data_IF_004615603884
#
_entry.id   IF_004615603884
#
_cell.length_a   1.000
_cell.length_b   1.000
_cell.length_c   1.000
_cell.angle_alpha   90.00
_cell.angle_beta   90.00
_cell.angle_gamma   90.00
#
_symmetry.space_group_name_H-M   'P 1'
#
loop_
_entity.id
_entity.type
_entity.pdbx_description
1 polymer ?
#
# COMPACT_ATOMS: atom_id res chain seq x y z
N UNK A 1 -22.59 60.31 -0.44
CA UNK A 1 -23.03 59.47 -1.42
C UNK A 1 -22.68 59.54 -3.08
N UNK A 2 -21.94 58.30 -3.29
CA UNK A 2 -21.34 57.74 -4.87
C UNK A 2 -21.70 56.05 -4.99
N UNK A 3 -22.53 56.16 -5.28
CA UNK A 3 -22.87 54.87 -5.62
C UNK A 3 -22.15 53.80 -7.05
N UNK A 4 -21.56 52.83 -6.50
CA UNK A 4 -20.81 52.16 -7.85
C UNK A 4 -21.06 50.71 -7.41
N UNK A 5 -20.42 50.11 -8.66
CA UNK A 5 -21.45 48.80 -9.38
C UNK A 5 -21.32 47.09 -8.81
N UNK A 6 -22.57 47.08 -8.97
CA UNK A 6 -22.55 45.16 -9.37
C UNK A 6 -21.78 44.78 -9.84
N UNK A 7 -20.89 43.48 -9.18
CA UNK A 7 -20.16 42.30 -9.62
C UNK A 7 -20.21 41.10 -10.06
N UNK A 8 -21.05 40.54 -10.43
CA UNK A 8 -21.59 39.28 -10.55
C UNK A 8 -20.53 38.67 -10.42
N UNK A 9 -20.66 36.91 -9.61
CA UNK A 9 -19.91 36.34 -8.90
C UNK A 9 -20.03 35.57 -10.29
N UNK A 10 -18.75 35.13 -10.98
CA UNK A 10 -18.71 34.04 -12.06
C UNK A 10 -18.43 32.48 -10.88
N UNK A 11 -20.40 32.39 -11.13
CA UNK A 11 -20.82 30.68 -10.76
C UNK A 11 -20.38 30.05 -12.38
N UNK A 12 -18.59 29.57 -12.26
CA UNK A 12 -17.87 28.48 -12.91
C UNK A 12 -17.56 27.33 -12.20
N UNK A 13 -18.80 26.42 -11.90
CA UNK A 13 -18.53 24.74 -12.02
C UNK A 13 -17.82 24.55 -12.77
N UNK A 14 -16.78 24.62 -12.53
CA UNK A 14 -15.48 23.97 -13.39
C UNK A 14 -14.77 22.72 -12.62
N UNK A 15 -16.12 21.49 -13.11
CA UNK A 15 -15.66 19.91 -12.72
C UNK A 15 -14.24 19.67 -13.85
N UNK A 16 -13.08 20.04 -12.96
CA UNK A 16 -11.73 19.85 -14.27
C UNK A 16 -11.85 18.25 -13.14
N UNK A 17 -12.27 16.78 -13.96
CA UNK A 17 -12.94 16.21 -14.06
C UNK A 17 -10.65 15.48 -14.33
N UNK A 18 -9.84 15.74 -13.51
CA UNK A 18 -8.48 14.61 -13.26
C UNK A 18 -8.89 13.73 -13.58
N UNK A 19 -8.23 13.69 -14.90
CA UNK A 19 -7.73 12.29 -15.32
C UNK A 19 -6.23 12.23 -14.75
N UNK A 20 -6.54 11.90 -13.42
CA UNK A 20 -6.09 11.13 -12.43
C UNK A 20 -5.80 9.50 -12.29
N UNK A 21 -5.14 9.34 -13.05
CA UNK A 21 -4.87 7.82 -12.58
C UNK A 21 -4.30 7.40 -11.03
N UNK A 22 -5.21 6.22 -10.45
CA UNK A 22 -4.91 6.43 -9.39
C UNK A 22 -3.88 6.16 -8.64
N UNK A 23 -3.46 6.89 -7.88
CA UNK A 23 -2.07 7.57 -6.97
C UNK A 23 -2.39 5.57 -6.08
N UNK A 24 -3.20 4.85 -5.90
CA UNK A 24 -3.09 3.59 -4.92
C UNK A 24 -2.10 2.62 -4.85
N UNK A 25 -0.92 2.80 -4.08
CA UNK A 25 -0.20 2.28 -3.50
C UNK A 25 -0.35 0.85 -2.77
N UNK A 26 0.77 0.04 -2.60
CA UNK A 26 0.79 -1.45 -1.61
C UNK A 26 1.60 -1.34 -0.86
N UNK A 27 1.97 -1.53 0.67
CA UNK A 27 2.97 -0.98 1.53
C UNK A 27 3.37 -3.11 1.27
N UNK A 28 4.60 -2.96 1.01
CA UNK A 28 5.21 -4.71 0.59
C UNK A 28 6.43 -5.13 1.75
N UNK A 29 7.47 -4.41 2.21
CA UNK A 29 7.95 -4.16 3.30
C UNK A 29 8.32 -2.64 3.93
N UNK A 30 8.72 -3.25 5.22
CA UNK A 30 9.20 -2.14 6.23
C UNK A 30 10.50 -2.54 7.00
N UNK A 31 11.44 -1.61 7.00
CA UNK A 31 12.82 -1.48 7.42
C UNK A 31 12.48 -1.10 9.23
N UNK A 32 12.66 -1.52 9.85
CA UNK A 32 12.42 -1.32 11.41
C UNK A 32 13.93 -0.87 11.93
N UNK A 33 14.28 0.16 12.93
CA UNK A 33 15.26 0.75 13.51
C UNK A 33 15.19 0.44 14.95
N UNK A 34 15.42 -0.58 15.35
CA UNK A 34 16.01 -0.55 16.59
C UNK A 34 17.23 -0.13 17.55
N UNK A 35 17.04 1.21 18.12
CA UNK A 35 18.56 2.18 18.78
C UNK A 35 18.61 3.72 18.44
N UNK A 36 19.31 3.94 18.80
CA UNK A 36 19.62 4.87 18.83
C UNK A 36 20.25 5.92 17.50
N UNK A 37 20.70 7.24 17.83
CA UNK A 37 21.24 8.12 16.18
C UNK A 37 22.23 7.70 15.95
N UNK A 38 23.04 7.01 16.94
CA UNK A 38 24.99 6.71 16.60
C UNK A 38 25.03 5.04 16.53
N UNK A 39 23.83 4.20 16.76
CA UNK A 39 24.05 2.74 16.64
C UNK A 39 22.83 2.50 16.88
N UNK A 40 22.54 1.03 16.40
CA UNK A 40 21.14 0.27 16.46
C UNK A 40 21.55 -1.40 15.64
N UNK A 41 20.32 -1.90 16.06
CA UNK A 41 20.11 -3.05 14.79
C UNK A 41 18.77 -2.88 13.67
N UNK A 42 19.14 -3.02 12.55
CA UNK A 42 18.07 -2.87 11.60
C UNK A 42 17.27 -4.65 11.02
N UNK A 43 15.83 -4.73 11.07
CA UNK A 43 15.34 -5.81 11.21
C UNK A 43 14.43 -5.79 9.55
N UNK A 44 13.69 -6.44 9.13
CA UNK A 44 12.89 -5.64 7.76
C UNK A 44 11.46 -7.41 8.05
N UNK A 45 10.51 -6.41 7.86
CA UNK A 45 9.25 -7.35 7.63
C UNK A 45 8.65 -7.24 6.32
N UNK A 46 8.52 -7.88 5.36
CA UNK A 46 8.60 -7.83 3.90
C UNK A 46 7.32 -9.07 3.96
N UNK A 47 6.19 -9.03 2.92
CA UNK A 47 5.44 -10.18 2.49
C UNK A 47 5.50 -10.36 0.62
N UNK A 48 5.41 -11.23 0.47
CA UNK A 48 5.87 -11.83 -0.94
C UNK A 48 4.65 -11.96 -1.70
N UNK A 49 4.57 -11.72 -3.55
CA UNK A 49 4.21 -11.77 -3.96
C UNK A 49 2.67 -12.68 -4.07
N UNK A 50 1.68 -12.90 -4.95
CA UNK A 50 0.36 -13.62 -4.42
C UNK A 50 1.43 -14.92 -5.97
N UNK A 51 1.36 -16.00 -5.14
CA UNK A 51 2.00 -16.70 -6.50
C UNK A 51 0.65 -17.74 -6.76
N UNK A 52 0.38 -18.15 -8.23
CA UNK A 52 -1.02 -18.55 -8.28
C UNK A 52 -0.74 -20.27 -8.00
N UNK A 53 -0.34 -20.68 -7.12
CA UNK A 53 0.41 -22.47 -6.76
C UNK A 53 0.70 -21.93 -5.47
N UNK A 54 0.38 -21.34 -4.58
CA UNK A 54 1.06 -21.26 -3.20
C UNK A 54 -0.77 -21.16 -2.09
N UNK A 55 -1.51 -21.37 -3.16
CA UNK A 55 -3.06 -21.65 -2.73
C UNK A 55 -3.06 -23.02 -1.65
N UNK A 56 -2.21 -23.57 -1.62
CA UNK A 56 -2.56 -25.37 -1.13
C UNK A 56 -2.33 -25.08 0.33
N UNK A 57 -3.72 -24.73 0.99
CA UNK A 57 -3.67 -25.12 2.33
C UNK A 57 -4.28 -24.17 3.73
N UNK A 58 -4.17 -22.73 3.09
CA UNK A 58 -4.93 -21.47 4.12
C UNK A 58 -5.85 -21.39 3.62
N UNK A 59 -7.13 -21.48 4.24
CA UNK A 59 -8.52 -20.95 3.64
C UNK A 59 -9.21 -19.58 3.31
N UNK A 60 -8.97 -19.65 2.16
CA UNK A 60 -9.64 -18.69 1.53
C UNK A 60 -9.92 -18.34 0.06
N UNK A 61 -11.04 -19.36 -0.07
CA UNK A 61 -11.16 -19.66 -1.75
C UNK A 61 -11.86 -18.51 -2.11
N UNK A 62 -11.18 -17.35 -2.77
CA UNK A 62 -11.47 -16.45 -3.05
C UNK A 62 -12.15 -16.98 -5.10
N UNK A 63 -13.32 -17.01 -5.00
CA UNK A 63 -14.10 -17.48 -6.34
C UNK A 63 -13.60 -15.86 -7.07
N UNK A 64 -13.15 -16.00 -8.26
CA UNK A 64 -12.59 -14.50 -8.87
C UNK A 64 -13.73 -14.89 -10.19
N UNK A 65 -15.20 -14.13 -10.11
CA UNK A 65 -16.33 -14.42 -10.74
C UNK A 65 -16.12 -13.29 -11.76
N UNK A 66 -15.48 -13.41 -12.73
CA UNK A 66 -15.79 -12.18 -13.90
C UNK A 66 -16.81 -11.70 -13.96
N UNK A 67 -17.10 -10.17 -13.65
CA UNK A 67 -17.70 -9.24 -14.43
C UNK A 67 -17.75 -8.21 -13.70
N UNK A 68 -18.13 -6.80 -14.34
CA UNK A 68 -18.21 -5.62 -14.08
C UNK A 68 -17.84 -4.74 -13.24
N UNK A 69 -16.86 -3.49 -13.25
CA UNK A 69 -16.44 -2.19 -12.71
C UNK A 69 -14.95 -2.29 -12.24
N UNK A 70 -14.29 -1.48 -12.82
CA UNK A 70 -12.74 -1.14 -12.82
C UNK A 70 -12.63 -0.23 -11.46
N UNK A 71 -13.11 -0.47 -10.17
CA UNK A 71 -12.30 0.13 -8.84
C UNK A 71 -11.63 -1.05 -8.29
N UNK A 72 -11.10 -1.85 -8.65
CA UNK A 72 -10.52 -3.41 -7.77
C UNK A 72 -9.42 -2.74 -6.72
N UNK A 73 -10.39 -2.16 -5.72
CA UNK A 73 -9.05 -1.86 -4.84
C UNK A 73 -8.53 -2.96 -3.87
N UNK A 74 -9.33 -4.34 -4.09
CA UNK A 74 -8.71 -5.71 -3.20
C UNK A 74 -7.84 -6.49 -4.23
N UNK A 75 -7.51 -6.07 -5.77
CA UNK A 75 -6.28 -7.16 -5.89
C UNK A 75 -5.03 -6.43 -5.75
N UNK A 76 -4.11 -6.74 -4.32
CA UNK A 76 -2.70 -6.10 -4.27
C UNK A 76 -2.16 -6.88 -5.78
N UNK A 77 -2.16 -8.65 -5.43
CA UNK A 77 -1.37 -9.35 -6.24
C UNK A 77 -0.15 -9.61 -5.14
N UNK A 78 -0.43 -9.05 -3.61
CA UNK A 78 0.76 -9.44 -2.93
C UNK A 78 0.16 -10.85 -1.54
N UNK A 79 0.60 -11.44 -1.00
CA UNK A 79 0.23 -12.24 0.00
C UNK A 79 -0.30 -11.42 1.11
N UNK A 80 -0.96 -12.10 1.92
CA UNK A 80 -1.64 -11.68 3.43
C UNK A 80 -0.42 -12.13 4.25
N UNK A 81 0.71 -13.31 3.86
CA UNK A 81 1.74 -13.53 5.20
C UNK A 81 2.77 -12.16 4.71
N UNK A 82 3.26 -11.99 5.96
CA UNK A 82 3.97 -11.50 6.59
C UNK A 82 5.49 -12.31 7.18
N UNK A 83 6.53 -12.13 6.91
CA UNK A 83 7.63 -12.99 7.55
C UNK A 83 8.69 -11.38 7.67
N UNK A 84 9.49 -12.01 9.05
CA UNK A 84 10.47 -10.99 9.53
C UNK A 84 11.58 -11.11 8.94
N UNK A 85 12.52 -10.83 9.20
CA UNK A 85 14.17 -10.57 8.32
C UNK A 85 14.73 -10.26 9.92
N UNK A 86 15.78 -10.83 10.72
CA UNK A 86 17.00 -10.55 11.64
C UNK A 86 18.08 -11.01 11.30
N UNK A 87 19.20 -10.63 9.97
CA UNK A 87 20.38 -10.77 9.80
C UNK A 87 20.10 -12.19 9.06
N UNK A 88 20.77 -13.39 9.67
CA UNK A 88 20.35 -14.71 9.21
C UNK A 88 19.15 -15.91 9.82
N UNK A 89 18.16 -14.96 10.79
CA UNK A 89 17.12 -15.53 10.96
C UNK A 89 16.01 -14.71 10.47
N UNK A 90 15.12 -15.82 9.94
CA UNK A 90 14.25 -15.24 9.00
C UNK A 90 12.97 -16.16 9.52
N UNK A 91 11.67 -16.15 9.98
CA UNK A 91 11.16 -15.98 10.68
C UNK A 91 9.18 -15.82 10.00
N UNK A 92 8.66 -16.96 10.14
CA UNK A 92 7.38 -16.51 9.83
C UNK A 92 6.48 -17.58 9.12
N UNK A 93 5.24 -17.41 8.89
CA UNK A 93 4.59 -16.59 8.91
C UNK A 93 4.33 -15.71 10.11
N UNK A 94 3.99 -14.49 9.87
CA UNK A 94 3.91 -13.51 11.40
C UNK A 94 2.39 -13.46 11.87
N UNK A 95 2.08 -13.78 12.88
CA UNK A 95 0.88 -13.79 13.59
C UNK A 95 0.19 -12.50 13.38
N UNK A 96 -0.89 -12.23 13.64
CA UNK A 96 -1.45 -10.93 13.55
C UNK A 96 -1.03 -9.99 14.36
N UNK A 97 -0.67 -10.39 15.56
CA UNK A 97 0.00 -9.62 16.59
C UNK A 97 1.42 -9.17 16.23
N UNK A 98 2.48 -10.37 15.65
CA UNK A 98 3.44 -9.30 15.85
C UNK A 98 3.33 -8.91 14.45
N UNK A 99 2.57 -8.83 13.52
CA UNK A 99 2.25 -7.87 12.31
C UNK A 99 2.05 -6.86 13.31
N UNK A 100 1.57 -6.60 14.02
CA UNK A 100 1.09 -5.05 14.36
C UNK A 100 2.68 -4.17 15.24
N UNK A 101 3.21 -5.72 15.96
CA UNK A 101 4.49 -5.09 16.80
C UNK A 101 5.72 -5.05 15.39
N UNK A 102 5.80 -5.64 14.26
CA UNK A 102 6.55 -5.24 13.18
C UNK A 102 6.45 -4.37 12.29
N UNK A 103 5.06 -4.50 11.44
CA UNK A 103 4.59 -3.71 10.65
C UNK A 103 4.66 -2.72 10.64
N UNK A 104 3.46 -2.24 11.76
CA UNK A 104 2.61 -1.19 12.35
C UNK A 104 3.91 -0.49 13.83
N UNK A 105 4.68 -1.07 13.67
CA UNK A 105 5.63 -0.42 15.20
C UNK A 105 6.04 0.80 14.88
N UNK A 106 6.25 1.30 15.69
CA UNK A 106 6.56 2.65 16.48
C UNK A 106 8.20 3.12 15.81
N UNK A 107 9.20 1.58 15.41
CA UNK A 107 10.42 1.55 14.98
C UNK A 107 10.17 1.56 13.39
N UNK A 108 8.98 1.19 12.74
CA UNK A 108 8.99 1.70 11.37
C UNK A 108 10.18 2.78 10.92
N UNK A 109 11.20 2.39 10.06
CA UNK A 109 12.34 3.66 9.59
C UNK A 109 11.90 3.95 8.27
N UNK A 110 12.09 3.08 7.40
CA UNK A 110 11.69 2.94 5.86
C UNK A 110 10.96 2.24 5.47
N UNK A 111 9.47 2.41 4.52
CA UNK A 111 8.40 1.99 4.11
C UNK A 111 8.61 1.43 2.71
N UNK A 112 7.87 0.73 1.83
CA UNK A 112 8.44 0.06 0.47
C UNK A 112 7.34 -0.35 0.24
N UNK A 113 6.77 0.77 -0.93
CA UNK A 113 5.64 0.80 -1.67
C UNK A 113 5.47 0.55 -3.24
N UNK A 114 4.51 -0.13 -3.65
CA UNK A 114 4.43 -0.56 -5.11
C UNK A 114 3.22 0.39 -5.36
N UNK A 115 3.30 1.26 -6.61
CA UNK A 115 1.95 1.81 -7.59
C UNK A 115 1.30 0.68 -7.93
N UNK A 116 -0.31 0.56 -7.34
CA UNK A 116 -1.07 -0.09 -8.11
C UNK A 116 -1.52 0.23 -9.54
N UNK A 117 -1.72 -0.43 -10.86
CA UNK A 117 -2.26 0.00 -12.18
C UNK A 117 -1.37 1.09 -13.06
N UNK A 118 -0.09 0.85 -12.97
CA UNK A 118 0.87 1.76 -13.87
C UNK A 118 0.86 1.10 -14.90
N UNK A 119 0.30 1.07 -15.98
CA UNK A 119 0.71 0.44 -17.07
C UNK A 119 2.06 0.60 -17.23
N UNK A 120 2.45 -0.93 -17.39
CA UNK A 120 4.25 -0.54 -18.02
C UNK A 120 3.76 -0.21 -19.50
N UNK A 121 4.76 0.77 -19.09
CA UNK A 121 4.76 2.00 -20.86
C UNK A 121 3.43 2.82 -21.54
N UNK A 122 3.83 4.17 -21.49
CA UNK A 122 3.13 4.61 -22.78
C UNK A 122 4.34 5.14 -23.75
N UNK A 123 4.78 3.89 -24.28
CA UNK A 123 6.35 4.15 -25.67
C UNK A 123 5.80 5.56 -25.98
#
# INVERSE_FOLDING_TARGET
>A
EVEEESAVAPSGESSIASEGGSTVYDLFAVCNHYGRMGFGHYTAAARDWETPNKSSNSSSKSKSSKEDVPNNTNNTGLSKEWFSYDDNDVSGPLSPEDVEAEVHSRNAYILFYRQRGCPATMD
#
